data_IF_766926187127
#
_entry.id   IF_766926187127
#
_cell.length_a   1.000
_cell.length_b   1.000
_cell.length_c   1.000
_cell.angle_alpha   90.00
_cell.angle_beta   90.00
_cell.angle_gamma   90.00
#
_symmetry.space_group_name_H-M   'P 1'
#
loop_
_entity.id
_entity.type
_entity.pdbx_description
1 polymer ?
#
# COMPACT_ATOMS: atom_id res chain seq x y z
N UNK A 1 -4.24 0.51 -3.56
CA UNK A 1 -5.74 0.55 -3.12
C UNK A 1 -5.91 1.28 -1.88
N UNK A 2 -6.19 1.66 -1.70
CA UNK A 2 -6.73 2.89 -0.40
C UNK A 2 -6.84 2.27 1.36
N UNK A 3 -7.25 1.07 0.95
CA UNK A 3 -7.60 0.06 1.83
C UNK A 3 -7.17 -1.33 2.12
N UNK A 4 -5.54 -1.12 1.51
CA UNK A 4 -5.56 -2.24 1.31
C UNK A 4 -4.37 -2.64 2.06
N UNK A 5 -4.53 -4.29 2.71
CA UNK A 5 -3.21 -5.16 3.45
C UNK A 5 -2.74 -6.04 2.71
N UNK A 6 -1.99 -6.45 3.35
CA UNK A 6 -0.93 -7.93 2.52
C UNK A 6 -0.47 -7.94 1.27
N UNK A 7 -0.79 -6.66 0.47
CA UNK A 7 -0.02 -6.49 -0.89
C UNK A 7 -1.23 -7.22 -1.98
N UNK A 8 -2.17 -7.25 -1.17
CA UNK A 8 -3.17 -7.59 -2.73
C UNK A 8 -3.83 -6.02 -3.32
N UNK A 9 -4.23 -6.61 -4.86
CA UNK A 9 -4.65 -5.17 -4.94
C UNK A 9 -3.41 -4.46 -5.41
N UNK A 10 -2.35 -4.22 -5.50
CA UNK A 10 -1.04 -3.80 -6.10
C UNK A 10 -0.27 -4.18 -6.97
N UNK A 11 -0.41 -3.40 -8.75
CA UNK A 11 0.53 -3.62 -9.63
C UNK A 11 1.40 -2.53 -10.21
N UNK A 12 2.68 -3.17 -10.28
CA UNK A 12 3.74 -2.46 -10.78
C UNK A 12 3.51 -2.45 -12.46
N UNK A 13 3.59 -0.95 -13.23
CA UNK A 13 2.89 -1.00 -14.82
C UNK A 13 4.38 0.14 -14.95
N UNK A 14 5.54 -0.39 -15.87
CA UNK A 14 6.28 0.00 -16.54
C UNK A 14 5.99 0.85 -17.96
N UNK A 15 4.60 0.39 -18.38
CA UNK A 15 3.97 1.63 -19.28
C UNK A 15 2.96 1.92 -19.31
N UNK A 16 1.83 2.96 -19.94
CA UNK A 16 0.68 3.13 -20.01
C UNK A 16 -0.39 2.18 -20.62
N UNK A 17 0.24 1.33 -21.64
CA UNK A 17 -0.62 0.04 -22.21
C UNK A 17 -0.56 -0.67 -20.77
N UNK A 18 0.45 -1.01 -20.24
CA UNK A 18 0.54 -1.98 -19.28
C UNK A 18 -0.41 -1.09 -17.19
N UNK A 19 -0.77 -0.24 -17.72
CA UNK A 19 -1.68 0.58 -16.85
C UNK A 19 -3.22 0.45 -17.14
N UNK A 20 -3.47 0.64 -18.58
CA UNK A 20 -4.71 0.51 -18.69
C UNK A 20 -4.91 -0.92 -19.00
N UNK A 21 -4.33 -1.99 -18.84
CA UNK A 21 -4.57 -3.23 -18.97
C UNK A 21 -4.93 -3.87 -17.36
N UNK A 22 -3.95 -3.54 -16.79
CA UNK A 22 -4.09 -3.69 -15.14
C UNK A 22 -5.19 -3.12 -13.98
N UNK A 23 -5.71 -1.58 -14.48
CA UNK A 23 -6.38 -1.13 -13.87
C UNK A 23 -7.84 -1.59 -13.52
N UNK A 24 -8.42 -2.19 -14.58
CA UNK A 24 -9.42 -3.19 -13.90
C UNK A 24 -9.43 -4.15 -13.30
N UNK A 25 -8.31 -4.89 -13.57
CA UNK A 25 -8.26 -6.15 -12.52
C UNK A 25 -7.77 -5.61 -11.12
N UNK A 26 -7.12 -4.13 -11.03
CA UNK A 26 -6.88 -3.61 -9.30
C UNK A 26 -8.01 -2.97 -9.12
N UNK A 27 -8.97 -2.53 -9.76
CA UNK A 27 -10.10 -1.96 -8.82
C UNK A 27 -11.05 -3.37 -8.68
N UNK A 28 -11.44 -4.23 -9.38
CA UNK A 28 -12.13 -6.13 -9.14
C UNK A 28 -11.24 -6.26 -8.01
N UNK A 29 -10.67 -6.38 -7.67
CA UNK A 29 -9.26 -7.32 -6.67
C UNK A 29 -9.96 -5.83 -5.41
N UNK A 30 -9.87 -4.58 -5.29
CA UNK A 30 -9.87 -3.59 -4.17
C UNK A 30 -11.00 -4.05 -3.57
N UNK A 31 -12.63 -3.75 -4.79
CA UNK A 31 -13.91 -3.98 -4.62
C UNK A 31 -14.09 -5.12 -3.82
N UNK A 32 -13.71 -6.25 -4.35
CA UNK A 32 -14.11 -7.51 -3.71
C UNK A 32 -12.92 -7.82 -2.24
N UNK A 33 -11.93 -7.27 -2.01
CA UNK A 33 -11.37 -7.42 -0.94
C UNK A 33 -11.54 -6.38 0.02
N UNK A 34 -11.86 -5.19 0.04
CA UNK A 34 -11.65 -3.73 1.15
C UNK A 34 -13.12 -3.22 0.49
N UNK A 35 -14.34 -3.99 0.05
CA UNK A 35 -15.39 -3.42 -0.25
C UNK A 35 -15.42 -1.78 -0.73
N UNK A 36 -14.48 -1.07 -1.61
CA UNK A 36 -14.36 -0.12 -2.00
C UNK A 36 -12.91 0.14 -3.46
N UNK A 37 -13.54 0.84 -3.95
CA UNK A 37 -12.87 0.68 -5.71
C UNK A 37 -11.80 1.71 -5.75
N UNK A 38 -11.26 2.48 -4.50
CA UNK A 38 -10.68 3.42 -4.45
C UNK A 38 -8.74 2.99 -4.58
N UNK A 39 -8.39 3.55 -5.72
CA UNK A 39 -7.05 3.18 -5.83
C UNK A 39 -6.15 4.47 -6.33
N UNK A 40 -5.02 4.69 -6.36
CA UNK A 40 -4.07 5.79 -6.28
C UNK A 40 -2.96 5.22 -6.74
N UNK A 41 -2.42 6.58 -7.85
CA UNK A 41 -0.87 5.71 -8.24
C UNK A 41 0.37 6.18 -7.47
N UNK A 42 1.63 5.76 -7.47
CA UNK A 42 2.80 5.94 -6.46
C UNK A 42 3.82 5.95 -7.58
N UNK A 43 4.98 6.74 -7.60
CA UNK A 43 6.11 6.19 -8.09
C UNK A 43 6.80 5.13 -7.65
N UNK A 44 6.86 3.60 -8.30
CA UNK A 44 7.95 2.74 -7.83
C UNK A 44 9.36 3.20 -7.95
N UNK A 45 9.87 2.53 -6.35
CA UNK A 45 10.65 2.97 -6.07
C UNK A 45 11.52 1.57 -6.44
N UNK A 46 12.47 1.44 -7.16
CA UNK A 46 13.63 0.40 -7.72
C UNK A 46 14.53 -0.34 -6.30
N UNK A 47 14.32 -1.08 -6.39
CA UNK A 47 15.41 -2.05 -5.11
C UNK A 47 15.58 -1.02 -3.87
N UNK A 48 13.78 -1.26 -3.52
CA UNK A 48 14.08 -0.45 -1.59
C UNK A 48 14.35 -1.55 -0.68
N UNK A 49 14.81 -0.81 0.01
CA UNK A 49 14.37 -1.67 1.67
C UNK A 49 13.13 -1.11 1.98
N UNK A 50 12.25 -1.76 2.39
CA UNK A 50 11.17 -1.70 3.93
C UNK A 50 11.92 -1.38 4.94
N UNK A 51 11.78 -0.30 5.04
CA UNK A 51 12.05 -0.17 6.94
C UNK A 51 10.82 0.47 7.18
N UNK A 52 10.18 -0.22 8.73
CA UNK A 52 9.12 -0.15 9.07
C UNK A 52 9.24 0.35 10.77
N UNK A 53 8.75 1.01 11.53
CA UNK A 53 8.97 1.79 12.84
C UNK A 53 7.95 1.48 13.67
N UNK A 54 7.94 0.74 14.87
CA UNK A 54 7.10 0.00 15.85
C UNK A 54 6.95 1.33 16.87
N UNK A 55 5.27 1.57 17.03
CA UNK A 55 5.14 2.53 17.61
C UNK A 55 4.19 2.34 19.22
N UNK A 56 4.54 2.33 19.90
CA UNK A 56 3.23 2.45 21.28
C UNK A 56 3.00 3.85 21.52
N UNK A 57 1.65 4.04 21.71
CA UNK A 57 1.07 5.38 22.43
C UNK A 57 0.21 5.14 23.30
N UNK A 58 -0.09 5.98 24.45
CA UNK A 58 -1.04 5.96 25.67
C UNK A 58 -2.31 7.27 25.72
N UNK A 59 -3.46 6.84 26.49
CA UNK A 59 -4.22 8.02 26.30
C UNK A 59 -3.76 8.83 27.29
N UNK A 60 -2.75 9.13 27.35
CA UNK A 60 -2.25 10.12 28.19
C UNK A 60 -1.61 11.13 27.59
N UNK A 61 -1.48 10.86 26.56
CA UNK A 61 -0.38 11.90 25.27
C UNK A 61 1.11 11.00 25.45
N UNK A 62 1.92 9.95 25.83
CA UNK A 62 3.02 9.68 25.62
C UNK A 62 3.21 8.82 24.09
N UNK A 63 4.27 8.66 23.97
CA UNK A 63 4.65 8.18 22.50
C UNK A 63 5.52 8.02 22.56
N UNK A 64 5.83 6.89 22.43
CA UNK A 64 7.45 6.36 22.18
C UNK A 64 7.29 4.79 20.35
N UNK A 65 8.71 5.39 20.31
CA UNK A 65 9.02 4.36 19.33
C UNK A 65 10.13 2.96 19.80
N UNK A 66 9.75 1.90 19.41
CA UNK A 66 10.36 0.92 19.58
C UNK A 66 11.89 0.52 18.54
N UNK A 67 12.30 1.36 17.97
CA UNK A 67 13.08 1.33 16.89
C UNK A 67 12.82 0.58 15.69
N UNK A 68 13.42 0.54 14.01
CA UNK A 68 13.40 0.01 13.21
C UNK A 68 13.93 -1.63 13.06
N UNK A 69 12.48 -2.12 12.15
CA UNK A 69 12.60 -3.21 11.42
C UNK A 69 13.06 -3.12 9.64
N UNK A 70 13.85 -3.79 9.01
CA UNK A 70 14.60 -4.34 7.59
C UNK A 70 13.55 -5.21 7.66
#
# INVERSE_FOLDING_TARGET
>A
ATSGGGGRGIRRCNSREELEQNFPRVISEATKAFGSAEVFLEKCIVNPKHIEAQILGDSFGNVVHLFERD
#
